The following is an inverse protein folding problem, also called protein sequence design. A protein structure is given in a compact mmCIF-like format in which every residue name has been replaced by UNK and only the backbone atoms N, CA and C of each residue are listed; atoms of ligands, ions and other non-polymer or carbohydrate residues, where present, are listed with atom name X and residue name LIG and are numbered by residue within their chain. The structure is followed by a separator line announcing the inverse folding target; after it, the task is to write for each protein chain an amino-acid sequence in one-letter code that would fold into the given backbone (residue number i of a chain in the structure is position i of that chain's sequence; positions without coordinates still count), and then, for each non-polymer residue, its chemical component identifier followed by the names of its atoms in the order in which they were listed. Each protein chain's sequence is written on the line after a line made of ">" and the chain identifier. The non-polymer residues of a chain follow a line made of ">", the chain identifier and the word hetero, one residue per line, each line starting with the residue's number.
data_IF_217550539360
#
_entry.id   IF_217550539360
#
_cell.length_a   1.000
_cell.length_b   1.000
_cell.length_c   1.000
_cell.angle_alpha   90.00
_cell.angle_beta   90.00
_cell.angle_gamma   90.00
#
_symmetry.space_group_name_H-M   'P 1'
#
loop_
_entity.id
_entity.type
_entity.pdbx_description
1 polymer ?
#
# COMPACT_ATOMS: atom_id res chain seq x y z
N UNK A 1 -11.25 6.55 9.80
CA UNK A 1 -11.55 8.04 10.13
C UNK A 1 -13.13 8.16 9.92
N UNK A 2 -13.59 7.16 8.75
CA UNK A 2 -15.63 6.85 8.07
C UNK A 2 -16.21 6.76 9.70
N UNK A 3 -15.62 5.59 10.20
CA UNK A 3 -16.43 4.89 11.50
C UNK A 3 -16.16 6.10 12.65
N UNK A 4 -15.39 6.26 12.54
CA UNK A 4 -15.68 7.68 14.03
C UNK A 4 -16.55 8.71 13.44
N UNK A 5 -16.70 9.03 12.17
CA UNK A 5 -17.84 10.26 11.65
C UNK A 5 -19.16 9.80 11.74
N UNK A 6 -19.25 8.92 11.50
CA UNK A 6 -20.50 7.93 11.12
C UNK A 6 -21.08 7.84 12.54
N UNK A 7 -20.35 8.06 13.26
CA UNK A 7 -21.13 6.66 14.58
C UNK A 7 -21.00 5.10 15.08
N UNK A 8 -20.43 4.78 13.19
CA UNK A 8 -20.71 3.19 13.42
C UNK A 8 -19.58 2.81 14.78
N UNK A 9 -18.78 3.63 14.99
CA UNK A 9 -17.64 2.83 16.00
C UNK A 9 -18.58 1.93 16.94
N UNK A 10 -19.20 2.70 17.53
CA UNK A 10 -20.03 1.98 18.91
C UNK A 10 -20.73 0.80 19.00
N UNK A 11 -21.37 0.57 17.66
CA UNK A 11 -21.96 -0.41 17.41
C UNK A 11 -21.00 -1.89 16.99
N UNK A 12 -19.15 -1.10 16.36
CA UNK A 12 -18.73 -1.87 16.21
C UNK A 12 -17.88 -2.43 17.70
N UNK A 13 -17.65 -1.67 18.59
CA UNK A 13 -16.76 -1.65 19.76
C UNK A 13 -18.32 -2.41 20.48
N UNK A 14 -19.39 -2.77 20.54
CA UNK A 14 -20.25 -3.20 21.44
C UNK A 14 -20.24 -5.26 20.68
N UNK A 15 -20.26 -4.96 18.87
CA UNK A 15 -19.98 -6.78 18.42
C UNK A 15 -18.70 -7.13 19.30
N UNK A 16 -18.73 -8.21 19.30
CA UNK A 16 -17.88 -9.56 19.58
C UNK A 16 -16.73 -9.66 18.82
N UNK A 17 -16.19 -8.70 17.82
CA UNK A 17 -14.98 -8.92 17.14
C UNK A 17 -13.95 -8.30 17.52
N UNK A 18 -12.94 -9.02 17.31
CA UNK A 18 -11.29 -8.51 17.66
C UNK A 18 -10.44 -7.26 16.48
N UNK A 19 -10.25 -6.19 17.24
CA UNK A 19 -9.42 -5.22 16.53
C UNK A 19 -8.92 -5.44 15.35
N UNK A 20 -7.77 -6.83 15.67
CA UNK A 20 -7.01 -7.69 14.71
C UNK A 20 -8.22 -7.59 13.40
N UNK A 21 -9.24 -8.24 13.40
CA UNK A 21 -10.32 -8.73 12.44
C UNK A 21 -10.88 -7.55 11.50
N UNK A 22 -11.19 -6.07 12.68
CA UNK A 22 -11.72 -5.17 11.84
C UNK A 22 -10.53 -4.61 11.28
N UNK A 23 -9.21 -4.75 11.43
CA UNK A 23 -8.37 -3.98 10.32
C UNK A 23 -8.05 -5.14 9.27
N UNK A 24 -7.96 -6.30 9.74
CA UNK A 24 -7.55 -6.99 8.06
C UNK A 24 -8.66 -7.24 7.34
N UNK A 25 -9.66 -6.82 8.16
CA UNK A 25 -11.35 -7.19 6.83
C UNK A 25 -11.21 -5.90 6.21
N UNK A 26 -10.84 -4.56 6.62
CA UNK A 26 -10.36 -3.90 5.71
C UNK A 26 -9.68 -3.60 5.00
N UNK A 27 -8.18 -4.24 5.54
CA UNK A 27 -7.44 -4.46 4.50
C UNK A 27 -7.97 -5.27 3.20
N UNK A 28 -8.36 -6.57 3.95
CA UNK A 28 -8.34 -7.89 2.43
C UNK A 28 -9.64 -6.72 1.60
N UNK A 29 -10.39 -6.08 2.31
CA UNK A 29 -11.88 -5.80 1.24
C UNK A 29 -11.17 -5.12 0.16
N UNK A 30 -10.14 -3.87 0.54
CA UNK A 30 -9.63 -2.45 -0.18
C UNK A 30 -8.33 -3.21 -0.71
N UNK A 31 -7.89 -4.83 -0.67
CA UNK A 31 -7.18 -5.49 -1.32
C UNK A 31 -7.67 -6.30 -2.92
N UNK A 32 -8.84 -7.15 -2.04
CA UNK A 32 -9.93 -7.63 -3.20
C UNK A 32 -10.29 -6.58 -4.30
N UNK A 33 -10.59 -5.08 -3.78
CA UNK A 33 -11.10 -4.16 -4.83
C UNK A 33 -10.19 -4.12 -5.95
N UNK A 34 -8.48 -3.87 -5.13
CA UNK A 34 -7.30 -3.39 -6.23
C UNK A 34 -6.89 -4.88 -7.24
N UNK A 35 -7.72 -5.77 -6.63
CA UNK A 35 -7.40 -7.02 -7.64
C UNK A 35 -8.16 -6.83 -8.89
N UNK A 36 -9.30 -7.14 -8.31
CA UNK A 36 -10.71 -6.66 -9.13
C UNK A 36 -10.51 -5.66 -10.12
N UNK A 37 -10.13 -4.16 -10.21
CA UNK A 37 -9.52 -3.50 -10.93
C UNK A 37 -8.23 -3.90 -11.77
N UNK A 38 -7.36 -4.23 -11.04
CA UNK A 38 -6.26 -5.00 -11.72
C UNK A 38 -6.79 -6.04 -12.76
N UNK A 39 -7.75 -7.04 -12.63
CA UNK A 39 -8.33 -8.00 -12.97
C UNK A 39 -8.60 -6.99 -14.70
N UNK A 40 -9.50 -6.03 -14.51
CA UNK A 40 -10.14 -5.65 -15.42
C UNK A 40 -8.85 -4.63 -16.29
N UNK A 41 -8.07 -4.30 -15.85
CA UNK A 41 -6.73 -3.70 -16.55
C UNK A 41 -6.00 -4.94 -17.67
N UNK A 42 -6.22 -6.26 -17.45
CA UNK A 42 -5.99 -6.91 -18.27
C UNK A 42 -6.44 -7.19 -19.53
N UNK A 43 -7.81 -6.82 -19.59
CA UNK A 43 -8.35 -6.31 -21.60
C UNK A 43 -7.23 -5.45 -22.08
N UNK A 44 -6.64 -4.39 -21.16
CA UNK A 44 -5.60 -3.89 -22.68
C UNK A 44 -4.28 -4.30 -22.78
N UNK A 45 -3.94 -5.13 -21.75
CA UNK A 45 -2.82 -6.22 -22.77
C UNK A 45 -3.08 -7.11 -23.31
N UNK A 46 -4.47 -7.97 -23.18
CA UNK A 46 -5.08 -8.70 -24.22
C UNK A 46 -5.46 -8.46 -25.54
N UNK A 47 -5.52 -6.61 -25.38
CA UNK A 47 -6.09 -6.27 -26.52
C UNK A 47 -4.33 -5.59 -27.60
N UNK A 48 -3.66 -5.23 -27.12
CA UNK A 48 -1.86 -5.04 -27.16
C UNK A 48 -1.96 -6.28 -28.10
N UNK A 49 -1.70 -7.27 -27.66
CA UNK A 49 -1.11 -8.29 -28.31
C UNK A 49 -1.37 -8.71 -29.83
N UNK A 50 -2.73 -8.46 -29.83
CA UNK A 50 -3.01 -8.60 -31.39
C UNK A 50 -2.05 -7.16 -32.29
N UNK A 51 -1.33 -6.17 -31.87
CA UNK A 51 -0.85 -5.24 -32.46
C UNK A 51 0.79 -5.60 -32.31
N UNK A 52 1.41 -6.30 -31.61
CA UNK A 52 2.80 -6.96 -31.93
C UNK A 52 3.04 -7.77 -30.29
N UNK A 53 4.36 -8.20 -30.78
CA UNK A 53 4.65 -9.27 -29.71
C UNK A 53 4.40 -8.37 -28.13
N UNK A 54 3.74 -9.31 -26.97
CA UNK A 54 4.06 -8.55 -25.95
C UNK A 54 5.48 -9.34 -25.10
N UNK A 55 6.21 -8.95 -24.51
CA UNK A 55 7.17 -10.22 -23.12
C UNK A 55 5.50 -10.07 -22.17
N UNK A 56 5.48 -11.28 -22.21
CA UNK A 56 4.61 -11.97 -21.13
C UNK A 56 5.19 -12.15 -19.87
N UNK A 57 6.68 -11.90 -19.80
CA UNK A 57 7.51 -11.82 -18.33
C UNK A 57 7.54 -10.72 -17.85
N UNK A 58 7.68 -9.68 -18.49
CA UNK A 58 7.41 -8.03 -18.37
C UNK A 58 6.18 -7.59 -17.43
N UNK A 59 5.15 -8.49 -18.32
CA UNK A 59 3.75 -8.14 -18.15
C UNK A 59 3.50 -8.60 -16.37
N UNK A 60 3.78 -10.25 -16.67
CA UNK A 60 3.49 -10.84 -15.30
C UNK A 60 4.45 -9.93 -13.89
N UNK A 61 5.44 -9.81 -14.10
CA UNK A 61 6.24 -9.08 -12.82
C UNK A 61 5.55 -8.01 -12.54
N UNK A 62 5.18 -6.67 -13.87
CA UNK A 62 4.51 -5.67 -13.50
C UNK A 62 3.29 -5.79 -12.77
N UNK A 63 2.49 -6.77 -13.26
CA UNK A 63 1.03 -6.68 -12.29
C UNK A 63 1.54 -7.33 -11.37
N UNK A 64 2.41 -8.29 -10.73
CA UNK A 64 2.40 -8.41 -9.84
C UNK A 64 3.53 -7.46 -8.65
N UNK A 65 3.94 -6.80 -9.25
CA UNK A 65 4.89 -5.75 -8.67
C UNK A 65 3.79 -4.58 -8.39
N UNK A 66 2.71 -4.39 -8.96
CA UNK A 66 1.37 -3.38 -8.75
C UNK A 66 0.45 -3.92 -7.48
N UNK A 67 0.52 -5.16 -7.64
CA UNK A 67 -0.15 -5.48 -6.30
C UNK A 67 0.33 -5.72 -5.18
N UNK A 68 2.00 -5.66 -4.80
CA UNK A 68 2.80 -5.52 -3.77
C UNK A 68 2.58 -4.07 -3.75
N UNK A 69 3.02 -3.22 -4.37
CA UNK A 69 3.36 -1.59 -4.34
C UNK A 69 1.89 -1.16 -3.57
N UNK A 70 0.99 -1.69 -4.16
CA UNK A 70 -0.61 -1.30 -3.79
C UNK A 70 -1.07 -1.63 -2.65
N UNK A 71 -0.69 -3.19 -2.16
CA UNK A 71 -0.78 -3.49 -0.49
C UNK A 71 -0.18 -2.17 0.36
N UNK A 72 1.11 -1.62 -0.25
CA UNK A 72 1.82 -1.28 1.02
C UNK A 72 1.16 -0.17 1.06
N UNK A 73 0.59 0.62 0.05
CA UNK A 73 -0.13 1.78 -0.34
C UNK A 73 -1.75 1.96 0.44
N UNK A 74 -1.77 0.76 0.20
CA UNK A 74 -3.37 0.68 1.01
C UNK A 74 -2.88 0.72 2.74
N UNK A 75 -1.84 -0.42 2.87
CA UNK A 75 -1.72 -0.68 4.44
C UNK A 75 -1.60 1.05 5.41
N UNK A 76 -0.51 1.89 4.15
CA UNK A 76 -0.41 3.09 4.74
C UNK A 76 -1.39 3.92 4.99
N UNK A 77 -2.69 4.50 3.92
CA UNK A 77 -3.71 4.81 4.15
C UNK A 77 -4.54 4.43 5.34
N UNK A 78 -4.55 2.98 5.12
CA UNK A 78 -5.15 2.48 6.74
C UNK A 78 -4.65 2.94 7.91
N UNK A 79 -3.39 3.24 8.24
CA UNK A 79 -2.60 3.69 9.17
C UNK A 79 -3.27 5.17 9.40
N UNK A 80 -3.37 5.72 8.38
CA UNK A 80 -3.56 7.20 9.00
C UNK A 80 -4.96 7.76 8.99
N UNK A 81 -5.53 6.92 8.52
CA UNK A 81 -6.84 6.67 8.90
C UNK A 81 -7.31 6.45 10.10
N UNK A 82 -6.41 5.65 10.78
CA UNK A 82 -6.87 5.25 12.28
C UNK A 82 -6.13 6.49 13.13
N UNK A 83 -4.79 6.84 12.32
CA UNK A 83 -4.57 8.28 13.39
C UNK A 83 -4.92 9.48 13.06
N UNK A 84 -6.14 9.86 12.61
CA UNK A 84 -6.83 10.97 12.06
C UNK A 84 -8.23 10.77 12.19
N UNK A 85 -8.85 11.77 12.87
CA UNK A 85 -9.94 12.08 13.38
C UNK A 85 -10.77 12.15 12.08
N UNK A 86 -10.70 13.60 11.62
CA UNK A 86 -10.77 13.56 10.02
C UNK A 86 -10.32 13.15 8.60
N UNK A 87 -11.44 12.73 7.63
CA UNK A 87 -10.65 11.81 6.97
C UNK A 87 -10.22 12.36 5.70
N UNK A 88 -10.57 14.15 5.38
CA UNK A 88 -9.74 14.75 4.65
C UNK A 88 -8.47 14.74 4.79
N UNK A 89 -8.06 15.15 6.61
CA UNK A 89 -6.56 15.25 7.14
C UNK A 89 -6.41 13.66 6.78
N UNK A 90 -6.62 12.62 6.98
CA UNK A 90 -5.88 11.28 6.82
C UNK A 90 -5.54 10.86 5.35
N UNK A 91 -6.65 11.85 4.53
CA UNK A 91 -6.23 11.41 3.43
C UNK A 91 -5.03 12.54 2.49
N UNK A 92 -5.11 13.79 3.13
CA UNK A 92 -4.00 14.58 2.94
C UNK A 92 -2.86 13.88 3.78
N UNK A 93 -2.80 13.62 4.73
CA UNK A 93 -0.78 13.20 5.03
C UNK A 93 -1.00 11.76 4.55
N UNK A 94 -1.68 10.84 3.94
CA UNK A 94 -1.12 9.35 3.35
C UNK A 94 -0.59 10.31 2.32
N UNK A 95 -1.30 10.81 1.13
CA UNK A 95 -0.79 11.26 -0.14
C UNK A 95 0.41 11.67 0.11
N UNK A 96 0.37 12.70 1.25
CA UNK A 96 1.98 13.44 1.45
C UNK A 96 2.92 12.31 1.60
N UNK A 97 2.75 11.75 2.58
CA UNK A 97 3.61 10.84 2.88
C UNK A 97 4.25 9.84 1.19
N UNK A 98 2.91 9.78 0.58
CA UNK A 98 3.42 8.67 -0.49
C UNK A 98 3.92 9.48 -1.25
N UNK A 99 3.67 10.47 -1.81
CA UNK A 99 4.37 11.95 -2.43
C UNK A 99 6.02 11.47 -1.97
N UNK A 100 6.35 11.81 -0.69
CA UNK A 100 7.60 12.01 0.23
C UNK A 100 8.48 10.75 -0.19
N UNK A 101 7.61 9.44 -0.13
CA UNK A 101 8.37 7.96 -0.15
C UNK A 101 8.86 8.02 -2.01
N UNK A 102 7.63 8.82 -2.92
CA UNK A 102 8.54 8.98 -3.86
C UNK A 102 9.81 9.74 -4.49
N UNK A 103 9.61 10.94 -4.03
CA UNK A 103 10.86 11.99 -4.24
C UNK A 103 12.00 11.50 -3.88
N UNK A 104 12.06 10.93 -2.19
CA UNK A 104 13.08 10.17 -1.84
C UNK A 104 14.24 9.21 -2.58
N UNK A 105 13.64 8.41 -3.20
CA UNK A 105 14.24 7.90 -4.02
C UNK A 105 14.97 8.65 -4.93
N UNK A 106 14.47 9.64 -6.10
CA UNK A 106 14.95 10.25 -6.97
C UNK A 106 16.08 11.09 -6.38
N UNK A 107 16.02 11.66 -5.57
CA UNK A 107 17.14 12.24 -4.83
C UNK A 107 17.84 12.09 -4.20
N UNK A 108 17.95 10.31 -3.94
CA UNK A 108 19.22 9.51 -3.64
C UNK A 108 20.12 9.90 -3.69
N UNK A 109 20.48 9.58 -5.22
CA UNK A 109 21.80 9.56 -5.86
C UNK A 109 22.60 11.01 -5.53
N UNK A 110 22.29 12.08 -4.79
CA UNK A 110 23.00 13.67 -4.50
C UNK A 110 23.62 13.17 -3.23
N UNK A 111 23.30 11.97 -2.38
CA UNK A 111 23.59 11.94 -0.79
C UNK A 111 24.37 11.24 -0.38
N UNK A 112 25.11 10.48 -1.24
CA UNK A 112 25.98 9.45 -1.25
C UNK A 112 25.43 8.22 -0.09
N UNK A 113 26.55 8.03 1.11
CA UNK A 113 25.96 7.19 1.87
C UNK A 113 24.79 7.35 2.59
N UNK A 114 24.09 8.52 2.66
CA UNK A 114 22.36 8.70 3.17
C UNK A 114 21.53 8.47 1.92
N UNK A 115 22.42 8.32 0.45
CA UNK A 115 21.34 8.33 -0.31
C UNK A 115 21.21 7.14 -0.55
N UNK A 116 21.65 5.76 -0.08
CA UNK A 116 21.26 3.87 -0.12
C UNK A 116 20.54 4.23 0.67
N UNK A 117 20.31 4.60 1.79
CA UNK A 117 19.37 4.49 3.17
C UNK A 117 17.88 4.73 2.50
N UNK A 118 18.10 6.51 1.59
CA UNK A 118 16.89 7.13 1.09
C UNK A 118 16.17 6.13 -0.05
N UNK A 119 17.04 5.66 -0.74
CA UNK A 119 16.67 5.00 -1.83
C UNK A 119 16.42 3.53 -1.48
N UNK A 120 16.59 3.19 -0.70
CA UNK A 120 16.30 1.76 0.41
C UNK A 120 14.49 2.20 0.59
N UNK A 121 14.34 2.97 0.97
CA UNK A 121 12.96 3.75 1.69
C UNK A 121 11.85 3.54 0.63
N UNK A 122 12.72 4.29 -0.68
CA UNK A 122 11.61 4.50 -1.88
C UNK A 122 10.82 2.77 -2.10
N UNK A 123 9.55 3.04 -1.76
CA UNK A 123 8.65 2.20 -2.26
C UNK A 123 8.72 1.86 -3.95
N UNK A 124 8.64 2.91 -4.90
CA UNK A 124 8.51 3.32 -6.38
C UNK A 124 10.04 2.43 -6.45
N UNK A 125 11.34 2.49 -5.95
CA UNK A 125 12.16 2.44 -6.55
C UNK A 125 12.67 0.63 -6.52
N UNK A 126 11.82 -0.02 -5.63
CA UNK A 126 11.82 -1.37 -5.58
C UNK A 126 10.69 -1.69 -6.67
N UNK A 127 9.68 -0.59 -6.88
CA UNK A 127 8.91 -1.34 -8.22
C UNK A 127 9.23 -1.44 -9.39
N UNK A 128 10.71 -0.41 -9.92
CA UNK A 128 11.04 -0.27 -11.36
C UNK A 128 11.63 -1.44 -11.86
N UNK A 129 12.51 -2.70 -10.56
CA UNK A 129 12.92 -3.35 -10.97
C UNK A 129 11.79 -4.62 -11.28
N UNK A 130 10.73 -4.61 -11.03
CA UNK A 130 9.26 -5.21 -11.96
C UNK A 130 8.72 -5.25 -13.08
N UNK A 131 8.93 -3.12 -13.48
CA UNK A 131 8.29 -2.85 -14.70
C UNK A 131 9.58 -3.49 -15.69
N UNK A 132 10.55 -3.86 -15.33
CA UNK A 132 11.51 -4.31 -16.10
C UNK A 132 11.75 -5.41 -16.67
N UNK A 133 10.78 -6.76 -16.11
CA UNK A 133 10.82 -8.32 -15.96
C UNK A 133 11.22 -8.86 -14.89
N UNK A 134 12.00 -7.91 -13.69
CA UNK A 134 12.95 -8.38 -12.67
C UNK A 134 12.11 -8.85 -11.37
N UNK A 135 12.18 -9.79 -10.64
CA UNK A 135 11.41 -10.01 -9.67
C UNK A 135 12.90 -10.62 -8.67
N UNK A 136 13.14 -9.76 -7.80
CA UNK A 136 13.68 -9.79 -6.82
C UNK A 136 13.64 -10.12 -5.33
N UNK A 137 13.55 -11.17 -4.82
CA UNK A 137 12.87 -11.39 -3.22
C UNK A 137 12.94 -9.93 -2.09
N UNK A 138 14.45 -9.11 -2.28
CA UNK A 138 14.24 -7.79 -1.67
C UNK A 138 13.00 -6.84 -1.82
N UNK A 139 12.42 -7.08 -2.99
CA UNK A 139 11.64 -6.03 -3.33
C UNK A 139 10.48 -6.29 -3.14
N UNK A 140 10.03 -7.81 -2.94
CA UNK A 140 8.77 -8.69 -2.44
C UNK A 140 9.24 -8.50 -1.19
N UNK A 141 10.18 -8.97 0.25
CA UNK A 141 10.42 -8.83 1.04
C UNK A 141 10.01 -7.64 1.75
N UNK A 142 10.61 -6.17 0.96
CA UNK A 142 10.66 -4.23 1.44
C UNK A 142 8.94 -4.41 1.44
N UNK A 143 7.91 -4.88 0.55
CA UNK A 143 6.83 -4.56 0.56
C UNK A 143 5.63 -5.01 1.39
N UNK A 144 5.78 -6.64 1.47
CA UNK A 144 5.53 -7.06 2.35
C UNK A 144 5.79 -6.88 4.32
N UNK A 145 6.90 -6.47 4.33
CA UNK A 145 7.26 -5.94 5.71
C UNK A 145 6.94 -4.95 6.02
N UNK A 146 7.07 -3.86 4.73
CA UNK A 146 5.89 -2.43 5.30
C UNK A 146 4.90 -2.66 4.88
N UNK A 147 4.19 -3.04 4.15
CA UNK A 147 2.99 -3.40 4.35
C UNK A 147 2.09 -4.17 5.70
N UNK A 148 2.86 -5.46 6.36
CA UNK A 148 2.71 -5.66 7.75
C UNK A 148 3.24 -4.94 8.72
N UNK A 149 3.87 -4.10 9.05
CA UNK A 149 4.67 -2.88 9.74
C UNK A 149 3.80 -1.88 9.79
N UNK A 150 3.19 -1.72 8.62
CA UNK A 150 1.63 -0.52 8.41
C UNK A 150 0.66 -1.08 9.10
N UNK A 151 0.09 -2.13 8.83
CA UNK A 151 -0.83 -2.82 9.51
C UNK A 151 -0.90 -3.21 10.68
N UNK A 152 0.30 -3.62 11.32
CA UNK A 152 0.59 -3.80 12.78
C UNK A 152 0.64 -2.08 13.83
N UNK A 153 0.98 -1.25 13.24
CA UNK A 153 0.70 0.35 13.48
C UNK A 153 -0.42 0.36 13.41
N UNK A 154 -1.46 -0.24 12.94
CA UNK A 154 -2.59 0.73 12.74
C UNK A 154 -3.62 -0.82 13.77
N UNK A 155 -3.49 -1.47 13.98
CA UNK A 155 -3.61 -2.22 15.17
C UNK A 155 -3.17 -1.63 16.78
N UNK A 156 -2.16 -1.63 16.65
CA UNK A 156 -1.66 -0.73 17.95
C UNK A 156 -2.20 0.53 17.67
N UNK A 157 -2.79 1.54 17.15
CA UNK A 157 -2.79 3.12 16.77
C UNK A 157 -4.89 2.96 17.49
N UNK A 158 -4.99 2.03 16.96
CA UNK A 158 -6.62 1.45 16.94
C UNK A 158 -6.80 0.95 18.97
N UNK A 159 -6.11 0.14 19.31
CA UNK A 159 -5.96 -0.46 20.40
C UNK A 159 -5.56 0.95 21.47
N UNK A 160 -4.45 1.99 21.25
CA UNK A 160 -3.83 2.91 22.03
C UNK A 160 -4.96 3.96 22.38
N UNK A 161 -6.11 4.05 21.32
CA UNK A 161 -7.45 5.12 21.19
C UNK A 161 -8.61 4.53 21.98
N UNK A 162 -8.71 3.35 22.63
CA UNK A 162 -9.45 2.99 23.56
C UNK A 162 -9.12 2.88 25.19
N UNK A 163 -7.76 3.76 25.23
CA UNK A 163 -7.60 4.11 26.52
C UNK A 163 -7.42 5.16 26.69
N UNK A 164 -7.76 6.20 26.16
CA UNK A 164 -8.15 7.60 26.43
C UNK A 164 -9.76 7.81 26.06
#
# INVERSE_FOLDING_TARGET
>A
AEERKSGTIELLLTSPITDGQVVLGKFLASWALLLIMLALTLFFPLLAQRFGPLDGGVLLSGYFGVILIGSSFLALGLLMSSMCKNQLVAALTSFGILITLWVIGSLSSQYGAIGELLSYLSLLEHYDDFTRGVILLKDVTYHLSFTGVCLFATFKSIESSKWR
#
